data_IF_619796078514
#
_entry.id   IF_619796078514
#
_cell.length_a   1.000
_cell.length_b   1.000
_cell.length_c   1.000
_cell.angle_alpha   90.00
_cell.angle_beta   90.00
_cell.angle_gamma   90.00
#
_symmetry.space_group_name_H-M   'P 1'
#
loop_
_entity.id
_entity.type
_entity.pdbx_description
1 polymer ?
#
# COMPACT_ATOMS: atom_id res chain seq x y z
N UNK A 1 -14.05 -55.03 -34.45
CA UNK A 1 -14.31 -53.56 -33.61
C UNK A 1 -13.52 -52.68 -33.21
N UNK A 2 -12.57 -52.17 -33.34
CA UNK A 2 -11.75 -51.39 -33.08
C UNK A 2 -12.34 -49.86 -32.33
N UNK A 3 -12.54 -49.46 -30.73
CA UNK A 3 -12.57 -48.27 -30.41
C UNK A 3 -11.94 -47.07 -31.25
N UNK A 4 -12.23 -46.00 -31.68
CA UNK A 4 -12.10 -45.06 -32.36
C UNK A 4 -11.30 -44.02 -31.61
N UNK A 5 -10.30 -42.90 -31.81
CA UNK A 5 -9.67 -42.48 -31.33
C UNK A 5 -9.63 -41.13 -31.29
N UNK A 6 -11.08 -41.23 -31.60
CA UNK A 6 -11.39 -39.56 -32.12
C UNK A 6 -12.00 -38.87 -30.78
N UNK A 7 -12.17 -38.89 -29.90
CA UNK A 7 -12.90 -38.51 -28.45
C UNK A 7 -12.41 -37.82 -27.22
N UNK A 8 -10.96 -37.48 -27.43
CA UNK A 8 -10.14 -37.21 -26.39
C UNK A 8 -9.57 -35.61 -26.70
N UNK A 9 -9.66 -34.83 -27.90
CA UNK A 9 -9.31 -33.58 -28.14
C UNK A 9 -9.83 -32.57 -28.11
N UNK A 10 -10.97 -32.52 -27.01
CA UNK A 10 -12.11 -31.65 -27.61
C UNK A 10 -12.23 -30.77 -25.99
N UNK A 11 -11.61 -31.03 -24.59
CA UNK A 11 -11.91 -30.33 -23.07
C UNK A 11 -10.73 -29.63 -23.10
N UNK A 12 -9.97 -28.91 -23.79
CA UNK A 12 -8.66 -28.17 -23.65
C UNK A 12 -8.57 -26.35 -23.86
N UNK A 13 -9.53 -25.98 -23.83
CA UNK A 13 -9.39 -24.42 -23.29
C UNK A 13 -10.61 -23.80 -23.34
N UNK A 14 -10.86 -24.08 -21.76
CA UNK A 14 -11.73 -23.16 -21.60
C UNK A 14 -11.61 -22.41 -19.66
N UNK A 15 -10.18 -22.45 -19.39
CA UNK A 15 -9.69 -22.02 -18.07
C UNK A 15 -9.64 -20.52 -18.17
N UNK A 16 -10.66 -19.87 -18.17
CA UNK A 16 -10.38 -18.99 -17.48
C UNK A 16 -8.91 -18.08 -17.09
N UNK A 17 -9.09 -16.72 -18.48
CA UNK A 17 -8.03 -15.65 -18.36
C UNK A 17 -8.90 -14.74 -17.06
N UNK A 18 -8.62 -15.52 -15.63
CA UNK A 18 -9.16 -14.54 -14.44
C UNK A 18 -7.79 -13.44 -14.68
N UNK A 19 -8.35 -11.96 -15.69
CA UNK A 19 -7.71 -10.87 -15.23
C UNK A 19 -7.46 -10.58 -13.60
N UNK A 20 -6.70 -10.10 -13.51
CA UNK A 20 -6.04 -8.88 -12.26
C UNK A 20 -7.22 -7.46 -12.51
N UNK A 21 -8.32 -7.67 -12.44
CA UNK A 21 -8.95 -6.35 -12.23
C UNK A 21 -8.93 -5.64 -11.18
N UNK A 22 -7.37 -5.11 -11.52
CA UNK A 22 -6.65 -3.79 -10.61
C UNK A 22 -7.47 -3.10 -10.27
N UNK A 23 -8.40 -3.53 -9.18
CA UNK A 23 -8.99 -2.13 -8.44
C UNK A 23 -8.68 -0.92 -8.32
N UNK A 24 -9.81 0.34 -9.05
CA UNK A 24 -8.77 1.21 -9.47
C UNK A 24 -8.06 2.10 -7.94
N UNK A 25 -7.32 2.59 -8.36
CA UNK A 25 -6.34 3.55 -7.39
C UNK A 25 -4.81 3.94 -8.06
N UNK A 26 -4.05 4.31 -7.37
CA UNK A 26 -2.64 4.80 -7.73
C UNK A 26 -2.07 3.29 -7.76
N UNK A 27 -0.78 2.87 -8.31
CA UNK A 27 -0.06 2.23 -8.44
C UNK A 27 1.19 2.61 -7.33
N UNK A 28 1.87 2.15 -5.95
CA UNK A 28 2.81 2.77 -5.22
C UNK A 28 4.44 2.31 -6.17
N UNK A 29 5.38 2.86 -6.01
CA UNK A 29 6.37 3.24 -6.57
C UNK A 29 7.15 3.16 -5.54
N UNK A 30 8.85 2.31 -5.00
CA UNK A 30 9.20 3.22 -3.90
C UNK A 30 9.70 3.91 -4.42
N UNK A 31 9.98 5.21 -3.44
CA UNK A 31 10.77 6.54 -3.20
C UNK A 31 12.28 6.03 -4.05
N UNK A 32 13.14 7.36 -4.17
CA UNK A 32 14.65 7.51 -4.28
C UNK A 32 15.22 7.59 -2.85
N UNK A 33 16.01 6.23 -2.24
CA UNK A 33 16.41 5.32 -1.00
C UNK A 33 17.54 6.27 -0.49
N UNK A 34 17.65 7.80 -1.08
CA UNK A 34 18.91 8.12 -0.55
C UNK A 34 18.47 9.30 1.11
N UNK A 35 16.79 9.83 1.09
CA UNK A 35 16.06 10.79 1.54
C UNK A 35 15.43 10.06 2.90
N UNK A 36 15.71 8.81 2.95
CA UNK A 36 14.81 8.26 3.75
C UNK A 36 14.85 7.71 5.26
N UNK A 37 16.47 8.51 5.45
CA UNK A 37 16.80 7.99 7.22
C UNK A 37 16.36 9.26 7.88
N UNK A 38 15.11 8.82 8.90
CA UNK A 38 14.61 9.97 9.65
C UNK A 38 13.01 9.80 9.55
N UNK A 39 12.73 9.45 8.32
CA UNK A 39 11.29 9.41 7.96
C UNK A 39 10.74 8.40 9.10
N UNK A 40 9.28 8.29 9.37
CA UNK A 40 8.45 6.94 10.13
C UNK A 40 8.70 5.63 9.25
N UNK A 41 8.94 4.48 10.13
CA UNK A 41 9.28 3.58 9.14
C UNK A 41 8.05 2.96 9.46
N UNK A 42 6.98 2.79 7.83
CA UNK A 42 6.15 1.68 8.02
C UNK A 42 6.09 0.21 7.92
N UNK A 43 5.05 -0.40 8.58
CA UNK A 43 5.29 -1.92 8.61
C UNK A 43 4.70 -2.30 7.02
N UNK A 44 4.03 -1.42 6.48
CA UNK A 44 2.93 -1.66 5.15
C UNK A 44 2.36 -0.34 4.75
N UNK A 45 2.39 -0.41 3.65
CA UNK A 45 1.36 0.24 2.69
C UNK A 45 0.93 -0.09 1.84
N UNK A 46 -0.68 0.35 1.37
CA UNK A 46 -0.99 -0.79 0.73
C UNK A 46 -1.95 0.61 -0.03
N UNK A 47 -1.94 1.03 -1.25
CA UNK A 47 -3.07 1.64 -2.58
C UNK A 47 -4.44 1.34 -2.60
N UNK A 48 -5.58 1.36 -1.74
CA UNK A 48 -6.62 0.74 -2.43
C UNK A 48 -7.58 2.12 -3.27
N UNK A 49 -8.84 1.43 -3.90
CA UNK A 49 -9.55 2.04 -4.68
C UNK A 49 -10.34 3.70 -4.23
N UNK A 50 -10.13 3.81 -2.94
CA UNK A 50 -10.42 5.42 -2.53
C UNK A 50 -9.01 6.29 -1.89
N UNK A 51 -8.38 5.16 -1.27
CA UNK A 51 -7.27 6.46 -0.52
C UNK A 51 -5.84 5.01 -0.03
N UNK A 52 -4.83 5.48 0.46
CA UNK A 52 -3.49 5.17 0.99
C UNK A 52 -4.11 4.13 2.28
N UNK A 53 -3.76 3.14 2.79
CA UNK A 53 -3.40 2.31 4.34
C UNK A 53 -2.26 2.26 4.67
N UNK A 54 -1.77 3.40 5.34
CA UNK A 54 -0.34 2.58 5.86
C UNK A 54 -0.34 1.90 7.52
N UNK A 55 0.42 1.16 7.82
CA UNK A 55 0.81 0.32 8.67
C UNK A 55 1.96 0.80 9.82
N UNK A 56 1.24 1.02 10.97
CA UNK A 56 2.85 1.73 11.56
C UNK A 56 3.10 0.91 12.78
N UNK A 57 4.31 0.88 13.42
CA UNK A 57 3.90 0.30 14.91
C UNK A 57 3.06 1.35 15.68
N UNK A 58 2.63 0.23 16.83
CA UNK A 58 1.78 1.12 17.93
C UNK A 58 1.75 0.77 19.42
N UNK A 59 2.00 1.20 20.46
CA UNK A 59 1.89 0.62 21.37
C UNK A 59 0.06 1.31 21.81
N UNK A 60 -0.17 0.85 21.08
CA UNK A 60 -2.10 1.02 21.29
C UNK A 60 -3.16 1.47 20.92
N UNK A 61 -2.39 3.47 20.44
CA UNK A 61 -3.31 4.32 20.82
C UNK A 61 -3.00 5.15 19.07
N UNK A 62 -2.23 4.86 18.45
CA UNK A 62 -1.50 5.57 17.51
C UNK A 62 -3.44 6.25 16.50
N UNK A 63 -3.25 7.10 16.19
CA UNK A 63 -4.80 7.62 15.73
C UNK A 63 -4.12 8.36 14.19
N UNK A 64 -4.84 8.36 13.10
CA UNK A 64 -4.36 9.19 12.34
C UNK A 64 -4.26 10.62 12.09
N UNK A 65 -4.47 11.41 13.10
CA UNK A 65 -4.59 12.88 13.97
C UNK A 65 -3.18 13.14 14.41
N UNK A 66 -2.41 11.95 14.77
CA UNK A 66 -1.49 11.52 15.34
C UNK A 66 0.17 11.95 14.52
N UNK A 67 -0.68 11.86 12.77
CA UNK A 67 0.38 11.80 11.40
C UNK A 67 0.71 12.97 11.06
N UNK A 68 1.45 13.61 10.29
CA UNK A 68 0.74 14.35 9.43
C UNK A 68 1.70 13.73 8.06
N UNK A 69 1.78 14.49 6.88
CA UNK A 69 1.95 14.11 5.57
C UNK A 69 2.71 14.80 4.69
N UNK A 70 3.71 14.87 3.86
CA UNK A 70 3.96 15.66 2.95
C UNK A 70 4.18 15.59 1.59
N UNK A 71 3.51 16.52 0.39
CA UNK A 71 3.18 15.49 -0.67
C UNK A 71 3.69 16.07 -1.40
N UNK A 72 5.38 16.22 -2.20
CA UNK A 72 6.06 16.87 -3.52
C UNK A 72 5.17 16.57 -4.74
N UNK A 73 4.89 17.58 -5.20
CA UNK A 73 3.84 16.77 -6.59
C UNK A 73 4.95 18.04 -7.92
N UNK A 74 6.20 18.11 -7.79
CA UNK A 74 7.37 18.82 -8.64
C UNK A 74 7.71 17.65 -9.39
N UNK A 75 8.15 16.39 -8.65
CA UNK A 75 8.52 15.45 -9.05
C UNK A 75 7.23 14.61 -10.26
N UNK A 76 7.94 13.81 -10.73
CA UNK A 76 7.55 12.23 -11.74
C UNK A 76 7.86 11.15 -11.94
N UNK A 77 7.20 10.12 -10.80
CA UNK A 77 5.31 10.11 -10.24
C UNK A 77 5.84 11.56 -9.09
N UNK A 78 4.92 12.57 -8.51
CA UNK A 78 4.54 12.53 -7.36
C UNK A 78 5.11 12.02 -6.08
N UNK A 79 5.72 12.55 -5.21
CA UNK A 79 6.22 11.87 -3.85
C UNK A 79 5.18 11.77 -2.48
N UNK A 80 5.27 11.29 -1.77
CA UNK A 80 4.02 11.04 -0.40
C UNK A 80 5.49 10.21 0.66
N UNK A 81 5.18 11.15 1.73
CA UNK A 81 5.87 11.04 2.91
C UNK A 81 4.72 11.46 4.07
N UNK A 82 4.89 10.68 5.16
CA UNK A 82 4.19 10.24 6.43
C UNK A 82 5.31 10.90 7.72
N UNK A 83 4.76 11.21 8.65
CA UNK A 83 5.59 11.04 10.02
C UNK A 83 4.64 10.99 11.01
N UNK A 84 4.82 10.45 12.25
CA UNK A 84 4.50 10.86 13.37
C UNK A 84 4.41 12.27 13.92
N UNK A 85 3.89 12.84 14.60
CA UNK A 85 3.71 14.48 14.88
C UNK A 85 4.01 14.51 16.47
N UNK A 86 3.18 13.30 16.80
CA UNK A 86 2.82 12.89 18.96
C UNK A 86 3.06 11.84 19.05
N UNK A 87 4.07 11.61 20.07
CA UNK A 87 4.69 10.06 20.56
C UNK A 87 3.31 9.77 21.33
N UNK A 88 2.45 8.40 21.32
CA UNK A 88 2.01 7.66 22.02
C UNK A 88 2.10 8.05 23.43
N UNK A 89 1.62 8.00 24.54
CA UNK A 89 1.27 8.19 25.70
C UNK A 89 0.73 7.14 26.56
N UNK A 90 -0.15 6.36 25.67
CA UNK A 90 -0.69 4.96 26.47
C UNK A 90 0.38 3.55 26.11
N UNK A 91 0.20 3.00 26.91
CA UNK A 91 0.85 1.56 27.45
C UNK A 91 -0.50 1.22 26.89
N UNK A 92 -0.20 -0.17 26.11
CA UNK A 92 -0.69 -1.61 25.74
C UNK A 92 0.12 -2.43 26.49
N UNK A 93 -0.47 -3.63 26.77
CA UNK A 93 0.41 -4.67 27.38
C UNK A 93 1.00 -5.99 26.18
N UNK A 94 0.85 -5.51 25.21
CA UNK A 94 1.75 -6.00 23.89
C UNK A 94 1.64 -4.90 22.86
N UNK A 95 2.96 -4.74 22.49
CA UNK A 95 3.40 -3.83 21.01
C UNK A 95 2.23 -4.38 19.93
N UNK A 96 1.85 -3.66 19.21
CA UNK A 96 0.89 -3.96 17.64
C UNK A 96 1.43 -2.65 16.90
N UNK A 97 0.41 -3.09 15.85
CA UNK A 97 0.43 -2.21 14.75
C UNK A 97 -1.00 -1.24 14.83
N UNK A 98 -0.58 -0.59 14.26
CA UNK A 98 -2.44 0.38 13.55
C UNK A 98 -2.33 0.27 12.13
N UNK A 99 -3.41 0.27 11.46
CA UNK A 99 -3.97 0.56 10.34
C UNK A 99 -4.61 2.10 10.56
N UNK A 100 -3.86 3.35 9.48
CA UNK A 100 -4.07 4.24 9.44
C UNK A 100 -4.58 4.61 7.82
N UNK A 101 -5.51 4.92 7.57
CA UNK A 101 -6.16 5.25 5.78
C UNK A 101 -6.63 6.86 5.84
N UNK A 102 -6.08 6.91 4.97
CA UNK A 102 -6.30 8.10 4.18
C UNK A 102 -6.71 8.54 2.69
N UNK A 103 -7.47 9.12 2.20
CA UNK A 103 -8.46 9.37 1.23
C UNK A 103 -7.57 9.55 -0.25
N UNK A 104 -7.28 9.85 -1.07
CA UNK A 104 -6.65 10.15 -2.45
C UNK A 104 -7.24 11.72 -1.88
N UNK A 105 -7.75 12.47 -1.68
CA UNK A 105 -8.59 13.54 -1.66
C UNK A 105 -7.94 14.61 -0.46
N UNK A 106 -8.13 13.65 0.53
CA UNK A 106 -6.99 14.48 1.69
C UNK A 106 -5.66 14.46 1.51
N UNK A 107 -5.22 14.13 1.23
CA UNK A 107 -3.99 13.77 0.18
C UNK A 107 -3.32 14.87 -0.56
N UNK A 108 -4.33 14.65 -1.63
CA UNK A 108 -4.48 16.26 -2.66
C UNK A 108 -3.62 15.47 -3.77
N UNK A 109 -4.03 14.41 -4.19
CA UNK A 109 -2.89 13.53 -5.13
C UNK A 109 -4.03 13.03 -6.23
N UNK A 110 -3.82 12.51 -7.37
CA UNK A 110 -4.76 12.13 -8.02
C UNK A 110 -5.48 10.57 -7.63
N UNK A 111 -6.05 10.42 -8.01
CA UNK A 111 -7.25 9.24 -7.44
C UNK A 111 -6.37 7.50 -8.18
N UNK A 112 -5.97 8.01 -9.49
CA UNK A 112 -5.00 7.31 -10.39
C UNK A 112 -4.24 7.46 -10.75
N UNK A 113 -2.66 6.93 -11.51
CA UNK A 113 -1.47 6.95 -11.43
C UNK A 113 -0.84 6.50 -10.78
N UNK A 114 0.84 7.21 -10.75
CA UNK A 114 2.01 6.19 -9.58
C UNK A 114 2.09 7.00 -8.27
N UNK A 115 1.99 6.82 -7.47
CA UNK A 115 2.79 7.09 -6.26
C UNK A 115 3.68 7.14 -5.87
N UNK A 116 4.54 8.05 -5.33
CA UNK A 116 5.86 7.21 -4.31
C UNK A 116 6.23 7.77 -3.08
N UNK A 117 6.08 6.45 -2.43
CA UNK A 117 5.92 6.67 -0.76
C UNK A 117 7.80 6.47 -0.50
N UNK A 118 8.15 7.60 -0.09
CA UNK A 118 9.17 7.58 0.54
C UNK A 118 9.74 7.37 1.89
N UNK A 119 8.52 6.84 2.67
CA UNK A 119 8.71 6.35 3.94
C UNK A 119 9.83 4.49 3.76
N UNK A 120 10.64 4.37 4.50
CA UNK A 120 11.23 3.25 4.37
C UNK A 120 10.20 2.37 5.26
N UNK A 121 10.26 0.93 4.75
CA UNK A 121 9.46 -0.45 4.96
C UNK A 121 10.48 -0.89 5.95
N UNK A 122 10.07 -1.04 7.71
CA UNK A 122 10.62 -1.86 8.13
C UNK A 122 10.78 -3.01 7.77
N UNK A 123 12.01 -3.79 8.30
CA UNK A 123 12.17 -5.12 7.70
C UNK A 123 11.41 -6.20 9.16
N UNK A 124 10.78 -7.18 8.62
CA UNK A 124 10.21 -7.67 9.46
C UNK A 124 11.09 -8.66 10.25
N UNK A 125 11.05 -8.51 11.51
CA UNK A 125 12.25 -9.83 11.95
C UNK A 125 12.19 -11.34 11.65
#
# INVERSE_FOLDING_TARGET
MTLDRRGLLATGLALALGGCAGRGGVSLVAGPGGEAAGLEALKAVTAGPAGLTIRVASSGCARKEDFAFYVDRTGVPPTIAFARKRLETCHAATPGEAALSFTYQELGVAERGRLAVLNPLAANP
#
